data_IF_669013218732
#
_entry.id   IF_669013218732
#
_cell.length_a   1.000
_cell.length_b   1.000
_cell.length_c   1.000
_cell.angle_alpha   90.00
_cell.angle_beta   90.00
_cell.angle_gamma   90.00
#
_symmetry.space_group_name_H-M   'P 1'
#
loop_
_entity.id
_entity.type
_entity.pdbx_description
1 polymer ?
#
# COMPACT_ATOMS: atom_id res chain seq x y z
N UNK A 1 3.25 -10.63 2.06
CA UNK A 1 4.22 -9.90 2.05
C UNK A 1 5.71 -9.64 2.91
N UNK A 2 6.88 -9.64 2.53
CA UNK A 2 7.48 -10.00 3.52
C UNK A 2 8.24 -8.13 3.63
N UNK A 3 9.09 -8.07 4.65
CA UNK A 3 10.13 -6.65 5.02
C UNK A 3 10.90 -6.31 3.77
N UNK A 4 12.03 -7.49 3.32
CA UNK A 4 12.52 -7.12 2.05
C UNK A 4 12.12 -6.45 1.06
N UNK A 5 11.09 -7.07 0.69
CA UNK A 5 9.70 -6.51 -0.91
C UNK A 5 9.71 -5.45 -0.25
N UNK A 6 9.13 -5.03 0.48
CA UNK A 6 8.88 -3.48 0.88
C UNK A 6 9.84 -2.87 1.05
N UNK A 7 10.68 -2.79 1.54
CA UNK A 7 12.29 -2.27 1.47
C UNK A 7 12.57 -1.78 -0.19
N UNK A 8 12.81 -2.65 -0.86
CA UNK A 8 12.66 -3.16 -2.34
C UNK A 8 12.49 -2.01 -3.15
N UNK A 9 10.62 -1.94 -2.61
CA UNK A 9 10.07 -0.96 -3.22
C UNK A 9 9.82 0.29 -2.90
N UNK A 10 10.21 0.25 -1.64
CA UNK A 10 10.31 2.20 -0.86
C UNK A 10 11.21 2.93 -1.80
N UNK A 11 12.76 1.61 -1.79
CA UNK A 11 14.37 2.33 -2.34
C UNK A 11 13.94 2.47 -3.91
N UNK A 12 12.97 1.45 -4.85
CA UNK A 12 13.08 1.53 -6.57
C UNK A 12 11.96 2.67 -6.55
N UNK A 13 11.01 2.81 -5.60
CA UNK A 13 10.31 4.34 -5.20
C UNK A 13 10.46 5.63 -5.41
N UNK A 14 12.00 5.76 -4.68
CA UNK A 14 11.94 6.77 -3.96
C UNK A 14 11.44 7.56 -2.89
N UNK A 15 10.69 6.88 -2.11
CA UNK A 15 9.93 6.99 -1.33
C UNK A 15 10.46 7.28 0.32
N UNK A 16 10.20 8.50 0.71
CA UNK A 16 10.22 8.95 1.74
C UNK A 16 10.49 7.93 3.06
N UNK A 17 11.96 8.14 3.99
CA UNK A 17 11.75 6.95 4.91
C UNK A 17 10.99 7.06 6.34
N UNK A 18 10.67 8.74 6.44
CA UNK A 18 9.34 9.07 6.85
C UNK A 18 7.51 8.67 7.22
N UNK A 19 8.01 7.91 5.61
CA UNK A 19 6.58 7.53 5.30
C UNK A 19 5.42 6.71 6.38
N UNK A 20 4.72 7.43 6.07
CA UNK A 20 3.27 6.72 7.59
C UNK A 20 2.61 5.14 6.70
N UNK A 21 2.69 4.06 7.61
CA UNK A 21 2.28 2.89 7.29
C UNK A 21 0.82 3.23 7.99
N UNK A 22 0.05 2.51 6.64
CA UNK A 22 -1.46 2.58 7.20
C UNK A 22 -1.94 1.26 6.30
N UNK A 23 -2.95 0.88 7.09
CA UNK A 23 -3.98 -0.36 5.95
C UNK A 23 -5.41 0.59 5.99
N UNK A 24 -5.82 -0.20 4.99
CA UNK A 24 -6.79 -0.47 4.50
C UNK A 24 -7.62 -0.83 5.66
N UNK A 25 -8.65 0.18 6.13
CA UNK A 25 -9.37 -0.51 7.62
C UNK A 25 -10.62 -0.70 7.53
N UNK A 26 -10.96 -1.49 6.72
CA UNK A 26 -12.51 -2.15 7.47
C UNK A 26 -12.20 -3.66 7.82
N UNK A 27 -11.02 -4.21 7.58
CA UNK A 27 -10.47 -5.51 7.69
C UNK A 27 -9.97 -5.61 8.96
N UNK A 28 -10.87 -5.70 10.22
CA UNK A 28 -9.93 -5.55 11.18
C UNK A 28 -9.57 -6.58 11.95
N UNK A 29 -10.30 -8.41 11.42
CA UNK A 29 -9.73 -9.43 12.05
C UNK A 29 -9.59 -10.53 10.49
N UNK A 30 -9.59 -10.73 8.89
CA UNK A 30 -9.50 -11.41 8.46
C UNK A 30 -7.90 -11.51 8.02
N UNK A 31 -7.80 -13.55 7.61
CA UNK A 31 -6.46 -13.72 7.44
C UNK A 31 -6.42 -13.56 5.84
N UNK A 32 -7.14 -12.61 5.16
CA UNK A 32 -6.92 -11.98 3.57
C UNK A 32 -5.38 -11.55 3.87
N UNK A 33 -5.09 -12.17 2.35
CA UNK A 33 -3.57 -11.51 2.04
C UNK A 33 -3.40 -10.36 2.08
N UNK A 34 -3.32 -9.22 3.09
CA UNK A 34 -2.54 -7.79 2.32
C UNK A 34 -1.56 -7.67 1.37
N UNK A 35 -1.81 -8.01 0.22
CA UNK A 35 -0.66 -8.40 -0.51
C UNK A 35 -0.41 -6.94 -2.28
N UNK A 36 -1.24 -6.21 -1.40
CA UNK A 36 -1.05 -4.63 -2.41
C UNK A 36 -0.55 -3.79 -1.71
N UNK A 37 0.19 -2.55 -2.83
CA UNK A 37 1.13 -1.74 -2.04
C UNK A 37 0.37 -0.61 -3.30
N UNK A 38 -0.39 0.78 -2.25
CA UNK A 38 -0.56 1.67 -2.80
C UNK A 38 0.45 3.10 -1.85
N UNK A 39 0.90 4.01 -2.92
CA UNK A 39 1.43 5.05 -2.18
C UNK A 39 0.97 6.64 -2.86
N UNK A 40 0.73 7.46 -1.72
CA UNK A 40 0.47 8.97 -1.76
C UNK A 40 1.16 9.78 -1.41
N UNK A 41 1.41 10.58 -2.39
CA UNK A 41 2.91 11.31 -2.38
C UNK A 41 2.56 12.55 -1.57
N UNK A 42 1.19 12.91 -1.77
CA UNK A 42 0.50 14.26 -0.71
C UNK A 42 0.57 13.58 0.44
N UNK A 43 0.47 12.61 1.32
CA UNK A 43 0.05 12.12 2.68
C UNK A 43 1.33 11.71 3.16
N UNK A 44 2.07 11.46 2.01
CA UNK A 44 3.48 10.56 2.45
C UNK A 44 3.64 8.98 3.20
N UNK A 45 1.86 8.56 2.80
CA UNK A 45 1.68 7.35 3.41
C UNK A 45 1.26 6.17 1.88
N UNK A 46 2.33 5.12 2.66
CA UNK A 46 1.84 3.83 1.95
C UNK A 46 0.54 2.95 2.82
N UNK A 47 -0.44 2.22 1.93
CA UNK A 47 -1.22 1.85 2.22
C UNK A 47 -1.27 0.68 2.13
N UNK A 48 -1.28 -0.71 2.55
CA UNK A 48 -1.76 -2.31 2.75
C UNK A 48 -3.29 -2.15 2.15
N UNK A 49 -3.11 -3.20 0.90
CA UNK A 49 -4.57 -3.51 0.45
C UNK A 49 -4.48 -4.98 -0.09
N UNK A 50 -5.66 -5.30 0.14
CA UNK A 50 -5.91 -6.89 -0.92
C UNK A 50 -5.58 -6.99 -1.91
N UNK A 51 -4.48 -7.92 -2.70
CA UNK A 51 -4.40 -7.88 -3.72
C UNK A 51 -5.40 -7.85 -5.15
N UNK A 52 -6.55 -8.33 -4.33
CA UNK A 52 -7.61 -8.51 -5.61
C UNK A 52 -8.17 -7.51 -5.72
N UNK A 53 -8.37 -6.44 -5.19
CA UNK A 53 -9.30 -5.33 -5.11
C UNK A 53 -8.19 -4.13 -5.59
N UNK A 54 -7.80 -3.57 -6.48
CA UNK A 54 -7.57 -2.61 -6.48
C UNK A 54 -8.03 -1.30 -6.54
N UNK A 55 -8.87 -0.57 -5.30
CA UNK A 55 -9.28 0.46 -5.02
C UNK A 55 -8.57 1.48 -4.37
N UNK A 56 -8.91 2.88 -4.13
CA UNK A 56 -9.06 3.62 -3.54
C UNK A 56 -8.73 3.85 -2.00
N UNK A 57 -7.86 3.85 -1.05
CA UNK A 57 -7.94 3.80 0.33
C UNK A 57 -9.43 4.47 0.66
N UNK A 58 -10.59 4.42 1.47
CA UNK A 58 -11.74 4.80 2.04
C UNK A 58 -11.80 6.05 2.76
N UNK A 59 -10.57 6.07 3.24
CA UNK A 59 -9.67 7.50 4.23
C UNK A 59 -9.03 8.37 3.43
N UNK A 60 -9.60 8.38 2.24
CA UNK A 60 -8.81 8.80 1.06
C UNK A 60 -9.20 9.00 -0.09
N UNK A 61 -10.36 9.12 -0.60
CA UNK A 61 -11.34 9.16 -1.35
C UNK A 61 -10.63 10.39 -2.61
N UNK A 62 -10.27 11.94 -2.03
CA UNK A 62 -10.08 12.55 -2.71
C UNK A 62 -8.54 13.05 -3.25
N UNK A 63 -7.63 11.64 -2.81
CA UNK A 63 -6.44 12.11 -2.97
C UNK A 63 -5.67 10.95 -4.17
N UNK A 64 -4.69 11.38 -5.25
CA UNK A 64 -4.38 10.33 -6.23
C UNK A 64 -3.14 9.07 -5.16
N UNK A 65 -3.85 8.16 -5.75
CA UNK A 65 -2.81 6.39 -4.97
C UNK A 65 -1.94 6.03 -6.02
N UNK A 66 -0.85 5.78 -5.81
CA UNK A 66 -0.29 5.40 -6.90
C UNK A 66 -0.29 3.68 -6.58
N UNK A 67 -0.64 2.72 -7.60
CA UNK A 67 0.03 1.28 -7.11
C UNK A 67 1.61 1.21 -7.53
N UNK A 68 2.05 0.51 -6.68
CA UNK A 68 3.00 0.35 -6.22
C UNK A 68 3.88 -0.90 -6.70
N UNK A 69 2.90 -1.90 -5.87
CA UNK A 69 2.75 -3.43 -5.96
C UNK A 69 1.88 -3.62 -5.52
N UNK A 70 1.25 -5.00 -6.34
CA UNK A 70 0.38 -6.05 -6.28
C UNK A 70 0.79 -7.74 -6.15
N UNK A 71 -0.03 -8.98 -6.25
CA UNK A 71 0.54 -10.16 -5.92
C UNK A 71 0.07 -10.13 -7.46
N UNK A 72 -0.69 -10.04 -8.52
CA UNK A 72 -1.23 -9.97 -9.84
C UNK A 72 0.04 -9.85 -10.56
N UNK A 73 0.88 -9.30 -10.36
CA UNK A 73 2.87 -9.02 -10.68
C UNK A 73 3.64 -9.94 -11.02
N UNK A 74 3.63 -10.62 -9.99
CA UNK A 74 4.11 -12.15 -10.02
C UNK A 74 4.01 -13.15 -10.83
#
# INVERSE_FOLDING_TARGET
MTFELLEAIIVKNKIPKNVRLVNDSENDLCTTDMNGIQYCEKRNEICFMESEYIHKPEHAENEEWKLLWSVRDE
#
